data_IF_313879156588
#
_entry.id   IF_313879156588
#
_cell.length_a   1.000
_cell.length_b   1.000
_cell.length_c   1.000
_cell.angle_alpha   90.00
_cell.angle_beta   90.00
_cell.angle_gamma   90.00
#
_symmetry.space_group_name_H-M   'P 1'
#
loop_
_entity.id
_entity.type
_entity.pdbx_description
1 polymer ?
#
# COMPACT_ATOMS: atom_id res chain seq x y z
N UNK A 1 24.71 15.34 -6.08
CA UNK A 1 24.82 15.51 -4.43
C UNK A 1 23.85 14.18 -4.28
N UNK A 2 23.77 13.70 -3.15
CA UNK A 2 22.87 12.88 -2.56
C UNK A 2 21.57 13.24 -2.37
N UNK A 3 20.58 12.57 -3.17
CA UNK A 3 19.09 13.12 -3.34
C UNK A 3 18.64 12.81 -1.33
N UNK A 4 18.04 13.59 -0.79
CA UNK A 4 17.14 13.51 0.41
C UNK A 4 15.82 12.58 0.28
N UNK A 5 15.70 11.84 1.08
CA UNK A 5 15.07 10.83 1.51
C UNK A 5 14.40 10.45 3.05
N UNK A 6 13.04 10.97 2.89
CA UNK A 6 11.96 10.84 4.00
C UNK A 6 10.81 10.19 3.93
N UNK A 7 10.24 10.20 5.14
CA UNK A 7 8.72 9.82 5.33
C UNK A 7 7.86 10.57 5.54
N UNK A 8 6.50 10.92 4.97
CA UNK A 8 5.87 12.07 5.26
C UNK A 8 4.64 11.39 5.83
N UNK A 9 3.71 12.47 7.00
CA UNK A 9 2.54 11.67 7.60
C UNK A 9 1.85 12.92 7.50
N UNK A 10 0.16 12.91 7.17
CA UNK A 10 -0.40 14.23 7.02
C UNK A 10 -2.03 13.58 8.63
N UNK A 11 -1.82 14.35 9.78
CA UNK A 11 -2.95 13.98 10.60
C UNK A 11 -3.21 15.15 11.64
N UNK A 12 -4.57 15.29 11.19
CA UNK A 12 -5.29 16.78 11.95
C UNK A 12 -6.33 16.12 12.37
N UNK A 13 -6.33 16.45 14.01
CA UNK A 13 -7.08 16.06 15.14
C UNK A 13 -6.30 15.00 15.57
N UNK A 14 -6.65 14.60 17.23
CA UNK A 14 -6.18 13.85 18.12
C UNK A 14 -6.17 12.44 17.57
N UNK A 15 -7.32 11.69 16.68
CA UNK A 15 -7.60 10.67 16.58
C UNK A 15 -6.09 10.20 15.09
N UNK A 16 -6.22 10.88 14.62
CA UNK A 16 -5.46 10.81 13.55
C UNK A 16 -3.60 10.80 13.89
N UNK A 17 -3.37 11.89 15.09
CA UNK A 17 -2.36 11.79 15.35
C UNK A 17 -1.72 10.67 16.13
N UNK A 18 -2.48 9.98 17.03
CA UNK A 18 -2.57 8.99 17.62
C UNK A 18 -2.16 7.40 16.79
N UNK A 19 -2.96 7.38 15.55
CA UNK A 19 -2.42 6.55 14.44
C UNK A 19 -1.00 6.51 14.08
N UNK A 20 -0.66 7.87 13.58
CA UNK A 20 0.15 8.67 12.82
C UNK A 20 1.39 8.18 14.09
N UNK A 21 1.13 8.30 15.10
CA UNK A 21 2.69 8.19 16.50
C UNK A 21 2.88 6.80 16.57
N UNK A 22 1.75 6.21 16.53
CA UNK A 22 2.29 4.72 16.58
C UNK A 22 2.58 4.22 15.57
N UNK A 23 2.12 4.81 14.08
CA UNK A 23 2.84 4.43 12.84
C UNK A 23 4.46 4.62 12.47
N UNK A 24 4.56 6.07 12.84
CA UNK A 24 6.00 6.73 13.31
C UNK A 24 6.90 6.04 14.23
N UNK A 25 6.62 5.43 14.98
CA UNK A 25 7.51 4.30 16.18
C UNK A 25 7.61 2.66 15.36
N UNK A 26 6.69 2.41 14.71
CA UNK A 26 7.01 1.21 14.19
C UNK A 26 8.07 1.88 13.12
N UNK A 27 8.21 2.46 12.55
CA UNK A 27 9.47 3.18 10.93
C UNK A 27 10.91 3.58 12.05
N UNK A 28 10.61 4.29 13.07
CA UNK A 28 11.33 4.13 14.38
C UNK A 28 12.29 2.67 14.93
N UNK A 29 11.46 1.59 14.90
CA UNK A 29 11.82 0.18 15.64
C UNK A 29 12.75 -0.38 14.41
N UNK A 30 12.35 -0.15 13.16
CA UNK A 30 13.12 -0.70 12.03
C UNK A 30 13.56 -0.08 10.75
N UNK A 31 13.68 1.13 11.14
CA UNK A 31 14.53 2.26 10.44
C UNK A 31 14.72 3.20 10.85
N UNK A 32 15.99 3.05 12.12
CA UNK A 32 16.77 3.74 13.34
C UNK A 32 16.83 5.21 12.64
N UNK A 33 16.54 6.57 12.81
CA UNK A 33 17.05 7.68 11.89
C UNK A 33 16.63 7.48 10.59
N UNK A 34 15.91 6.98 10.54
CA UNK A 34 15.51 7.82 8.54
C UNK A 34 14.22 8.87 9.06
N UNK A 35 14.46 10.00 8.27
CA UNK A 35 13.81 11.35 8.19
C UNK A 35 12.52 11.52 8.10
N UNK A 36 11.53 11.49 9.39
CA UNK A 36 10.02 11.94 9.50
C UNK A 36 9.27 13.24 9.66
N UNK A 37 8.56 13.79 8.54
CA UNK A 37 7.69 15.08 8.55
C UNK A 37 6.07 14.80 9.10
N UNK A 38 5.94 15.47 9.74
CA UNK A 38 4.42 15.13 10.30
C UNK A 38 4.09 16.43 9.73
N UNK A 39 2.58 16.54 9.37
CA UNK A 39 1.85 18.04 8.78
C UNK A 39 0.39 17.46 9.75
N UNK A 40 0.03 18.38 10.74
CA UNK A 40 -0.36 18.57 11.75
C UNK A 40 -1.22 19.84 11.85
N UNK A 41 -2.47 19.54 12.55
CA UNK A 41 -3.04 20.32 13.65
C UNK A 41 -3.06 20.74 15.17
N UNK A 42 -2.09 19.54 15.52
CA UNK A 42 -2.15 19.33 16.97
C UNK A 42 -0.62 19.09 17.51
N UNK A 43 -0.23 19.10 18.63
CA UNK A 43 0.98 18.67 19.12
C UNK A 43 1.42 17.13 18.71
N UNK A 44 2.50 16.84 18.17
CA UNK A 44 3.43 15.55 18.62
C UNK A 44 4.03 15.39 19.36
N UNK A 45 4.42 14.13 20.05
CA UNK A 45 5.37 14.03 21.08
C UNK A 45 6.77 14.60 20.11
N UNK A 46 7.90 14.88 21.15
CA UNK A 46 9.00 15.21 20.93
C UNK A 46 10.09 14.25 20.57
N UNK A 47 10.26 14.72 19.67
CA UNK A 47 11.94 13.52 19.17
C UNK A 47 11.37 12.63 18.14
N UNK A 48 10.36 12.40 17.93
CA UNK A 48 9.73 11.56 16.94
C UNK A 48 9.71 11.98 15.73
N UNK A 49 9.28 12.74 15.14
CA UNK A 49 9.68 13.91 13.79
C UNK A 49 10.82 14.33 13.70
N UNK A 50 11.34 14.53 13.02
CA UNK A 50 12.46 15.76 13.03
C UNK A 50 11.71 17.12 12.14
N UNK A 51 10.70 16.87 11.45
CA UNK A 51 9.85 17.88 10.98
C UNK A 51 8.21 17.87 11.49
N UNK A 52 7.68 19.24 11.95
CA UNK A 52 6.15 19.36 12.76
C UNK A 52 5.94 20.37 11.69
N UNK A 53 5.12 20.36 10.66
CA UNK A 53 4.67 21.21 9.46
C UNK A 53 3.47 21.27 10.12
N UNK A 54 3.34 22.93 10.53
CA UNK A 54 1.62 23.65 11.35
C UNK A 54 0.99 23.38 9.91
N UNK A 55 -0.45 23.00 9.91
CA UNK A 55 -1.66 22.87 9.00
C UNK A 55 -2.68 24.11 9.76
N UNK A 56 -2.48 25.20 9.26
CA UNK A 56 -3.94 25.82 9.14
C UNK A 56 -5.30 25.56 8.87
N UNK A 57 -6.28 26.07 9.98
CA UNK A 57 -7.73 26.35 9.28
C UNK A 57 -8.10 24.47 9.93
N UNK A 58 -7.69 23.79 10.63
CA UNK A 58 -7.95 22.32 11.17
C UNK A 58 -8.00 21.10 10.23
N UNK A 59 -8.95 20.63 10.17
CA UNK A 59 -9.18 19.11 9.63
C UNK A 59 -9.17 19.56 8.03
N UNK A 60 -7.75 19.37 7.31
CA UNK A 60 -7.80 19.43 5.84
C UNK A 60 -8.27 18.60 4.91
N UNK A 61 -9.00 17.54 5.50
CA UNK A 61 -9.45 16.33 4.56
C UNK A 61 -8.63 15.82 3.37
N UNK A 62 -9.30 15.60 2.44
CA UNK A 62 -8.36 14.91 1.42
C UNK A 62 -7.30 16.08 0.78
N UNK A 63 -7.95 17.36 0.43
CA UNK A 63 -7.12 18.51 -0.11
C UNK A 63 -5.90 18.35 0.77
N UNK A 64 -6.21 18.30 2.22
CA UNK A 64 -4.78 18.67 3.02
C UNK A 64 -3.89 17.50 2.86
N UNK A 65 -3.90 16.29 2.51
CA UNK A 65 -3.42 15.23 2.02
C UNK A 65 -2.25 15.24 0.81
N UNK A 66 -3.53 16.03 -0.21
CA UNK A 66 -2.65 16.29 -1.45
C UNK A 66 -1.74 17.29 -1.63
N UNK A 67 -1.80 18.56 -0.97
CA UNK A 67 -1.18 19.93 -0.55
C UNK A 67 0.21 19.59 0.44
N UNK A 68 -0.16 18.42 1.34
CA UNK A 68 1.27 17.96 1.90
C UNK A 68 2.17 17.08 1.31
N UNK A 69 1.49 16.59 0.26
CA UNK A 69 2.54 15.91 -0.15
C UNK A 69 3.10 16.46 -1.55
N UNK A 70 2.46 17.35 -2.00
CA UNK A 70 2.77 18.23 -3.03
C UNK A 70 3.87 19.21 -1.96
N UNK A 71 4.05 19.56 -1.28
CA UNK A 71 4.67 20.46 0.42
C UNK A 71 6.28 19.48 0.90
N UNK A 72 6.26 18.58 0.12
CA UNK A 72 7.30 17.56 0.96
C UNK A 72 8.70 18.37 1.30
N UNK A 73 9.45 18.43 1.90
CA UNK A 73 10.55 18.69 2.31
C UNK A 73 11.81 17.91 1.34
N UNK A 74 11.47 16.76 1.27
CA UNK A 74 12.41 15.43 0.45
C UNK A 74 12.41 15.73 -1.36
N UNK A 75 13.85 14.77 -1.97
CA UNK A 75 13.61 14.71 -2.87
C UNK A 75 12.93 13.83 -3.00
N UNK A 76 13.17 12.34 -2.59
CA UNK A 76 12.51 11.23 -2.53
C UNK A 76 11.28 11.42 -1.55
N UNK A 77 10.18 11.13 -1.57
CA UNK A 77 9.35 10.78 -0.42
C UNK A 77 8.30 9.91 -0.47
N UNK A 78 8.46 8.92 0.92
CA UNK A 78 7.32 7.88 1.06
C UNK A 78 6.04 8.57 1.77
N UNK A 79 5.29 8.85 1.12
CA UNK A 79 3.73 9.03 2.35
C UNK A 79 3.43 7.87 2.57
N UNK A 80 2.60 7.77 4.23
CA UNK A 80 1.73 7.40 4.67
C UNK A 80 0.90 7.54 5.40
N UNK A 81 -0.23 6.86 5.15
CA UNK A 81 -1.01 7.33 5.82
C UNK A 81 -1.27 6.80 6.94
N UNK A 82 -1.95 7.27 8.40
CA UNK A 82 -1.64 7.58 9.63
C UNK A 82 -2.28 5.88 10.22
N UNK A 83 -2.78 5.22 9.72
CA UNK A 83 -3.12 3.65 9.82
C UNK A 83 -2.06 2.51 9.20
N UNK A 84 -1.04 3.14 9.29
CA UNK A 84 0.28 2.26 8.51
C UNK A 84 0.99 1.49 9.54
N UNK A 85 1.21 0.06 9.77
CA UNK A 85 2.63 -0.15 10.20
C UNK A 85 3.96 -0.54 10.06
N UNK A 86 4.68 0.00 9.76
CA UNK A 86 6.14 -0.70 9.21
C UNK A 86 6.98 -1.82 9.73
N UNK A 87 6.78 -3.38 9.09
CA UNK A 87 6.98 -4.48 9.42
C UNK A 87 8.64 -4.66 9.75
N UNK A 88 9.34 -4.31 8.57
CA UNK A 88 10.43 -4.43 8.40
C UNK A 88 11.05 -3.16 7.95
N UNK A 89 12.90 -3.22 7.59
CA UNK A 89 13.26 -2.16 6.56
C UNK A 89 12.58 -2.53 5.38
N UNK A 90 12.58 -1.00 4.84
CA UNK A 90 11.83 -0.77 3.55
C UNK A 90 12.21 0.18 2.61
N UNK A 91 13.89 0.31 2.57
CA UNK A 91 13.99 1.40 1.67
C UNK A 91 14.32 1.50 0.29
N UNK A 92 14.15 -0.45 0.32
CA UNK A 92 13.82 -0.64 -1.31
C UNK A 92 12.49 0.04 -2.21
N UNK A 93 11.52 0.66 -1.47
CA UNK A 93 10.76 0.96 -2.03
C UNK A 93 11.23 2.39 -2.72
N UNK A 94 12.01 2.88 -2.59
CA UNK A 94 12.56 4.15 -3.47
C UNK A 94 13.09 3.44 -5.01
N UNK A 95 13.77 2.49 -4.73
CA UNK A 95 14.25 1.75 -5.75
C UNK A 95 13.79 2.19 -7.42
N UNK A 96 12.36 1.96 -7.43
CA UNK A 96 11.40 2.48 -8.67
C UNK A 96 11.78 3.81 -8.85
N UNK A 97 11.88 4.60 -8.16
CA UNK A 97 12.15 6.37 -8.54
C UNK A 97 13.35 6.34 -9.57
N UNK A 98 14.51 5.19 -9.66
CA UNK A 98 15.25 5.96 -10.74
C UNK A 98 14.59 5.72 -11.95
N UNK A 99 13.58 4.76 -12.41
CA UNK A 99 12.97 4.78 -13.59
C UNK A 99 11.50 5.37 -13.72
N UNK A 100 10.89 5.62 -12.75
CA UNK A 100 9.50 6.02 -12.26
C UNK A 100 9.47 7.45 -11.73
N UNK A 101 7.98 8.15 -11.87
CA UNK A 101 8.13 9.21 -11.29
C UNK A 101 7.23 8.92 -9.90
N UNK A 102 6.44 8.09 -9.45
CA UNK A 102 5.94 7.40 -8.20
C UNK A 102 5.94 6.18 -8.44
N UNK A 103 5.73 5.57 -7.23
CA UNK A 103 5.22 3.99 -6.95
C UNK A 103 3.73 4.20 -6.41
N UNK A 104 3.23 3.09 -6.19
CA UNK A 104 1.75 2.71 -5.92
C UNK A 104 1.52 1.59 -5.95
N UNK A 105 1.00 0.82 -4.56
CA UNK A 105 0.17 -0.54 -4.74
C UNK A 105 -1.55 0.25 -5.06
N UNK A 106 -1.58 -1.35 -5.91
CA UNK A 106 -2.93 -1.74 -6.39
C UNK A 106 -3.90 -1.47 -5.24
N UNK A 107 -5.07 -1.04 -5.16
CA UNK A 107 -6.01 -1.15 -4.20
C UNK A 107 -7.05 -2.67 -4.47
N UNK A 108 -7.69 -3.31 -3.18
CA UNK A 108 -7.87 -4.52 -3.32
C UNK A 108 -9.53 -4.39 -3.84
N UNK A 109 -10.52 -3.60 -4.26
CA UNK A 109 -11.32 -2.96 -4.69
C UNK A 109 -11.11 -2.57 -5.94
N UNK A 110 -11.00 -3.39 -6.84
CA UNK A 110 -10.41 -3.04 -8.49
C UNK A 110 -11.02 -2.30 -9.17
N UNK A 111 -12.40 -2.04 -9.52
CA UNK A 111 -13.72 -1.89 -9.83
C UNK A 111 -14.79 -1.66 -9.52
N UNK A 112 -14.80 -0.89 -8.22
CA UNK A 112 -15.89 -0.70 -7.28
C UNK A 112 -16.93 0.30 -8.16
N UNK A 113 -16.62 1.35 -8.73
CA UNK A 113 -17.23 2.38 -9.08
C UNK A 113 -17.58 2.46 -10.84
N UNK A 114 -18.93 2.32 -10.47
CA UNK A 114 -19.78 2.13 -11.96
C UNK A 114 -19.43 3.41 -12.84
N UNK A 115 -19.31 4.57 -11.80
CA UNK A 115 -19.08 6.03 -12.45
C UNK A 115 -17.60 6.07 -12.86
N UNK A 116 -16.60 5.25 -13.03
CA UNK A 116 -15.16 5.05 -13.32
C UNK A 116 -15.18 4.67 -14.73
N UNK A 117 -15.02 4.88 -15.80
CA UNK A 117 -15.02 4.38 -17.32
C UNK A 117 -13.56 3.98 -17.42
N UNK A 118 -12.51 3.13 -16.99
CA UNK A 118 -11.51 2.84 -17.31
C UNK A 118 -11.46 1.57 -17.62
N UNK A 119 -10.39 0.95 -18.42
CA UNK A 119 -10.22 -0.76 -18.34
C UNK A 119 -9.96 -1.15 -17.65
N UNK A 120 -9.93 -2.69 -17.44
CA UNK A 120 -9.95 -3.48 -16.29
C UNK A 120 -8.20 -3.18 -15.82
N UNK A 121 -7.90 -3.60 -17.01
CA UNK A 121 -6.31 -3.23 -16.74
C UNK A 121 -5.46 -1.87 -16.16
N UNK A 122 -6.42 -1.32 -15.96
CA UNK A 122 -5.65 -0.24 -14.88
C UNK A 122 -6.81 0.03 -14.13
N UNK A 123 -6.18 -0.82 -13.11
CA UNK A 123 -7.31 -0.89 -11.87
C UNK A 123 -7.34 0.07 -10.93
N UNK A 124 -8.23 0.48 -9.85
CA UNK A 124 -7.99 1.47 -8.83
C UNK A 124 -6.88 1.21 -7.75
N UNK A 125 -6.71 2.00 -7.12
CA UNK A 125 -5.01 2.36 -6.67
C UNK A 125 -5.13 2.52 -5.18
N UNK A 126 -4.51 2.17 -4.15
CA UNK A 126 -4.31 3.27 -2.85
C UNK A 126 -3.54 3.63 -2.31
N UNK A 127 -4.23 5.27 -2.31
CA UNK A 127 -3.26 6.42 -1.90
C UNK A 127 -2.72 6.25 -0.84
N UNK A 128 -2.64 5.07 0.32
CA UNK A 128 -2.28 5.12 1.73
C UNK A 128 -0.86 5.01 1.75
N UNK A 129 0.08 4.22 0.77
CA UNK A 129 1.45 4.38 0.22
C UNK A 129 1.56 4.87 -0.78
N UNK A 130 2.15 6.10 -0.90
CA UNK A 130 2.72 6.40 -2.30
C UNK A 130 4.04 6.93 -2.10
N UNK A 131 5.17 6.30 -2.92
CA UNK A 131 6.16 6.86 -3.23
C UNK A 131 6.65 7.81 -4.12
N UNK A 132 7.70 8.91 -4.27
CA UNK A 132 7.21 9.82 -5.06
C UNK A 132 8.68 10.41 -5.55
N UNK A 133 8.87 11.49 -6.54
CA UNK A 133 9.97 12.30 -6.62
C UNK A 133 9.36 13.67 -6.62
N UNK A 134 10.11 14.48 -5.77
CA UNK A 134 9.71 16.06 -5.68
C UNK A 134 10.22 16.84 -7.18
N UNK A 135 9.29 16.16 -8.28
CA UNK A 135 9.47 17.09 -9.77
C UNK A 135 8.56 17.80 -9.95
N UNK A 136 8.87 18.77 -10.88
CA UNK A 136 7.87 19.96 -11.79
C UNK A 136 6.43 19.10 -11.89
N UNK A 137 6.91 17.88 -12.56
CA UNK A 137 5.93 16.83 -13.23
C UNK A 137 4.77 16.34 -12.01
N UNK A 138 5.41 15.53 -11.13
CA UNK A 138 4.57 15.27 -9.86
C UNK A 138 4.27 16.31 -9.77
N UNK A 139 4.73 17.63 -8.76
CA UNK A 139 4.13 18.44 -8.48
C UNK A 139 2.65 18.91 -9.37
N UNK A 140 3.10 18.88 -10.49
CA UNK A 140 1.79 19.52 -11.54
C UNK A 140 1.03 18.36 -11.54
N UNK A 141 0.99 16.95 -11.33
CA UNK A 141 0.37 15.96 -10.69
C UNK A 141 -0.65 15.85 -9.36
N UNK A 142 0.10 16.54 -8.72
CA UNK A 142 -0.56 16.60 -7.18
C UNK A 142 -1.66 17.89 -7.60
N UNK A 143 -1.54 19.23 -7.84
CA UNK A 143 -2.34 19.76 -8.10
C UNK A 143 -3.34 19.25 -9.15
N UNK A 144 -3.46 18.61 -10.25
CA UNK A 144 -4.62 18.30 -11.60
C UNK A 144 -4.94 17.36 -10.19
N UNK A 145 -4.29 16.69 -9.41
CA UNK A 145 -5.18 15.66 -8.79
C UNK A 145 -5.75 16.37 -7.43
N UNK A 146 -5.84 17.32 -7.35
CA UNK A 146 -6.52 18.10 -5.54
C UNK A 146 -7.58 18.46 -6.49
N UNK A 147 -7.77 19.19 -7.98
CA UNK A 147 -8.25 20.02 -8.86
C UNK A 147 -9.90 19.05 -9.44
N UNK A 148 -9.17 18.08 -9.73
CA UNK A 148 -10.10 17.08 -10.36
C UNK A 148 -10.96 15.91 -8.95
N UNK A 149 -10.29 16.05 -7.62
CA UNK A 149 -10.90 15.92 -6.37
C UNK A 149 -11.73 16.58 -6.06
N UNK A 150 -11.53 18.05 -5.75
CA UNK A 150 -12.35 18.95 -5.54
C UNK A 150 -13.80 19.48 -6.63
N UNK A 151 -13.26 19.30 -7.80
CA UNK A 151 -14.05 20.06 -9.14
C UNK A 151 -15.41 18.75 -9.44
N UNK A 152 -14.67 17.30 -9.95
CA UNK A 152 -15.64 16.26 -10.34
C UNK A 152 -15.67 15.33 -9.22
N UNK A 153 -14.58 15.00 -7.88
CA UNK A 153 -14.93 13.46 -7.25
C UNK A 153 -15.47 13.73 -6.02
N UNK A 154 -15.32 14.93 -5.49
CA UNK A 154 -15.70 15.32 -4.15
C UNK A 154 -17.32 15.18 -3.92
N UNK A 155 -18.18 15.46 -4.75
CA UNK A 155 -19.82 15.56 -4.89
C UNK A 155 -20.28 13.77 -5.42
N UNK A 156 -19.14 13.24 -6.12
CA UNK A 156 -19.93 11.39 -6.28
C UNK A 156 -19.42 10.36 -5.27
N UNK A 157 -17.79 11.15 -4.49
CA UNK A 157 -17.63 9.90 -3.46
C UNK A 157 -16.57 10.91 -2.87
N UNK A 158 -16.84 11.03 -1.25
CA UNK A 158 -15.94 11.65 -0.82
C UNK A 158 -14.64 11.08 -0.52
N UNK A 159 -13.79 10.41 -1.05
CA UNK A 159 -12.41 9.67 -1.04
C UNK A 159 -11.89 10.65 -2.14
N UNK A 160 -10.13 10.29 -2.07
CA UNK A 160 -9.45 10.62 -3.22
C UNK A 160 -8.52 9.51 -3.70
N UNK A 161 -8.77 8.71 -3.83
CA UNK A 161 -8.36 7.37 -4.90
C UNK A 161 -9.14 7.20 -6.32
N UNK A 162 -10.79 8.12 -6.24
CA UNK A 162 -11.19 7.75 -7.66
C UNK A 162 -10.54 8.90 -8.23
N UNK A 163 -10.54 10.04 -7.68
CA UNK A 163 -9.68 11.47 -8.41
C UNK A 163 -8.25 10.91 -8.36
N UNK A 164 -7.41 10.06 -7.94
CA UNK A 164 -6.14 9.86 -7.96
C UNK A 164 -5.56 9.23 -9.77
N UNK A 165 -6.82 8.03 -8.95
CA UNK A 165 -6.95 6.85 -10.63
C UNK A 165 -7.21 7.56 -11.73
N UNK A 166 -8.24 8.41 -11.60
CA UNK A 166 -8.64 9.44 -12.77
C UNK A 166 -7.28 10.10 -13.59
N UNK A 167 -6.74 10.84 -12.60
CA UNK A 167 -5.84 12.00 -12.76
C UNK A 167 -4.39 11.53 -13.09
N UNK A 168 -4.00 9.98 -12.64
CA UNK A 168 -2.45 8.99 -13.18
C UNK A 168 -3.43 8.72 -14.93
N UNK A 169 -4.57 7.68 -15.27
CA UNK A 169 -4.59 7.61 -16.17
C UNK A 169 -4.71 8.75 -17.23
N UNK A 170 -4.75 10.05 -16.93
CA UNK A 170 -4.58 11.17 -18.00
C UNK A 170 -3.81 11.84 -18.24
N UNK A 171 -2.49 11.56 -17.38
CA UNK A 171 -1.24 12.20 -17.22
C UNK A 171 0.16 10.94 -17.82
N UNK A 172 1.31 12.15 -17.87
CA UNK A 172 2.58 10.99 -19.04
C UNK A 172 3.06 10.68 -17.47
N UNK A 173 2.66 10.51 -16.43
CA UNK A 173 3.74 10.42 -15.53
C UNK A 173 4.10 8.58 -15.30
N UNK A 174 5.03 8.19 -15.27
CA UNK A 174 5.45 7.15 -15.41
C UNK A 174 5.48 6.46 -14.02
N UNK A 175 4.50 5.41 -13.77
CA UNK A 175 4.27 4.52 -12.20
C UNK A 175 4.88 3.17 -12.59
N UNK A 176 5.24 3.18 -11.31
CA UNK A 176 5.50 1.44 -10.98
C UNK A 176 3.98 0.62 -9.98
N UNK A 177 3.61 -0.16 -10.15
CA UNK A 177 3.03 -0.99 -9.22
C UNK A 177 3.93 -1.69 -8.36
N UNK A 178 3.58 -1.31 -7.30
CA UNK A 178 4.12 -2.29 -6.10
C UNK A 178 3.75 -3.28 -5.75
N UNK A 179 4.10 -4.55 -5.34
CA UNK A 179 4.05 -5.46 -4.41
C UNK A 179 2.64 -5.27 -3.74
N UNK A 180 1.95 -5.94 -3.01
CA UNK A 180 1.07 -5.91 -2.07
C UNK A 180 2.03 -5.97 -0.82
N UNK A 181 2.78 -6.35 -0.54
CA UNK A 181 3.34 -6.54 0.59
C UNK A 181 4.08 -4.89 1.14
N UNK A 182 3.97 -4.23 0.08
CA UNK A 182 4.33 -2.39 0.37
C UNK A 182 3.15 -1.82 0.96
N UNK A 183 1.78 -2.43 0.69
CA UNK A 183 0.83 -1.67 1.32
C UNK A 183 -0.51 -3.00 1.42
N UNK A 184 0.18 -3.59 2.41
CA UNK A 184 -1.05 -4.92 3.24
C UNK A 184 -1.74 -4.83 3.92
N UNK A 185 -2.90 -4.71 2.93
CA UNK A 185 -4.15 -4.71 3.71
C UNK A 185 -4.98 -5.74 3.76
N UNK A 186 -4.97 -6.02 5.90
CA UNK A 186 -5.51 -7.26 6.28
C UNK A 186 -6.75 -6.35 6.66
N UNK A 187 -7.02 -5.80 6.46
CA UNK A 187 -8.51 -5.87 6.58
C UNK A 187 -9.39 -6.25 5.66
N UNK A 188 -8.72 -6.92 4.48
CA UNK A 188 -9.44 -7.54 3.29
C UNK A 188 -8.92 -8.72 2.93
N UNK A 189 -9.34 -9.72 2.07
CA UNK A 189 -9.04 -10.75 1.15
C UNK A 189 -7.58 -9.96 0.54
N UNK A 190 -6.17 -11.18 1.03
CA UNK A 190 -5.10 -10.15 0.31
C UNK A 190 -4.30 -11.58 0.32
N UNK A 191 -3.08 -11.48 -1.13
CA UNK A 191 -1.97 -12.81 -1.22
C UNK A 191 -0.89 -12.22 -0.73
N UNK A 192 -0.17 -12.47 0.31
CA UNK A 192 1.24 -12.43 0.69
C UNK A 192 1.73 -13.25 -0.22
N UNK A 193 3.35 -12.69 -1.23
CA UNK A 193 3.79 -13.58 -2.21
C UNK A 193 4.58 -14.75 -1.69
N UNK A 194 4.78 -15.95 -2.09
CA UNK A 194 5.91 -16.82 -1.99
C UNK A 194 7.30 -16.11 -1.37
N UNK A 195 8.03 -16.40 -0.04
CA UNK A 195 9.03 -16.04 0.01
C UNK A 195 9.08 -14.55 0.31
N UNK A 196 7.75 -13.88 0.30
CA UNK A 196 7.56 -12.49 0.35
C UNK A 196 7.24 -11.99 1.76
N UNK A 197 7.81 -11.01 2.56
CA UNK A 197 7.30 -10.72 3.77
C UNK A 197 6.64 -9.44 3.61
N UNK A 198 5.59 -8.91 4.56
CA UNK A 198 4.55 -8.11 4.52
C UNK A 198 5.63 -6.52 4.83
N UNK A 199 6.15 -5.29 4.05
CA UNK A 199 6.86 -4.52 4.64
C UNK A 199 6.14 -3.65 4.79
N UNK A 200 4.78 -3.10 4.71
CA UNK A 200 4.05 -2.29 5.84
C UNK A 200 2.63 -3.15 5.30
N UNK A 201 2.17 -2.95 6.82
CA UNK A 201 0.21 -3.31 6.85
C UNK A 201 0.23 -2.03 6.96
N UNK A 202 -1.35 -1.67 6.00
CA UNK A 202 -1.88 -0.89 6.61
C UNK A 202 -3.70 -1.25 6.37
N UNK A 203 -3.91 -0.91 8.12
CA UNK A 203 -4.81 -1.71 8.86
C UNK A 203 -4.99 -0.75 10.34
N UNK A 204 -6.76 -0.68 10.32
CA UNK A 204 -6.92 -0.10 12.26
C UNK A 204 -6.93 -0.94 12.89
N UNK A 205 -6.84 -2.62 12.59
CA UNK A 205 -6.80 -3.06 13.65
C UNK A 205 -5.94 -3.28 14.88
N UNK A 206 -6.48 -3.42 16.00
CA UNK A 206 -6.29 -3.31 17.35
C UNK A 206 -4.56 -4.05 17.43
N UNK A 207 -4.79 -4.82 16.77
CA UNK A 207 -4.05 -6.15 17.18
C UNK A 207 -2.98 -5.99 15.92
N UNK A 208 -2.60 -5.08 14.74
CA UNK A 208 -1.68 -4.98 14.11
C UNK A 208 -0.58 -5.05 14.34
N UNK A 209 0.10 -5.05 15.64
CA UNK A 209 2.12 -5.22 15.89
C UNK A 209 1.65 -6.85 15.97
N UNK A 210 0.90 -7.80 16.40
CA UNK A 210 0.93 -9.46 16.25
C UNK A 210 1.23 -9.65 14.56
N UNK A 211 0.17 -9.05 14.08
CA UNK A 211 -0.17 -9.26 12.56
C UNK A 211 1.58 -8.92 11.68
N UNK A 212 2.03 -7.98 12.06
CA UNK A 212 3.46 -7.58 11.78
C UNK A 212 4.76 -8.81 12.12
N UNK A 213 4.32 -8.79 13.34
CA UNK A 213 5.07 -10.12 13.58
C UNK A 213 4.84 -11.21 13.24
N UNK A 214 3.93 -11.20 12.78
CA UNK A 214 3.21 -13.21 12.03
C UNK A 214 3.92 -12.57 10.77
N UNK A 215 3.55 -12.12 9.65
CA UNK A 215 4.01 -11.92 8.29
C UNK A 215 4.74 -11.31 7.94
N UNK A 216 5.43 -10.19 8.86
CA UNK A 216 6.74 -9.77 8.53
C UNK A 216 7.90 -10.58 8.62
N UNK A 217 8.05 -11.63 8.99
CA UNK A 217 9.03 -12.02 9.94
C UNK A 217 9.00 -14.11 9.11
N UNK A 218 7.93 -14.24 8.94
CA UNK A 218 7.29 -15.65 8.33
C UNK A 218 7.29 -15.51 6.67
N UNK A 219 8.62 -16.19 6.19
CA UNK A 219 8.98 -16.32 4.96
C UNK A 219 8.24 -17.96 4.21
N UNK A 220 7.25 -18.09 4.00
CA UNK A 220 6.16 -19.29 3.92
C UNK A 220 6.38 -19.67 2.40
N UNK A 221 6.77 -20.80 1.66
CA UNK A 221 7.58 -21.69 0.81
C UNK A 221 6.03 -20.97 -0.32
N UNK A 222 5.18 -21.26 -0.09
CA UNK A 222 3.80 -20.94 -1.03
C UNK A 222 3.29 -19.43 -0.77
N UNK A 223 2.24 -18.73 -1.44
CA UNK A 223 2.00 -17.51 -1.26
C UNK A 223 0.90 -17.73 -0.31
N UNK A 224 0.54 -16.69 0.70
CA UNK A 224 0.12 -17.23 2.03
C UNK A 224 -0.87 -16.09 1.71
N UNK A 225 -2.35 -16.65 1.69
CA UNK A 225 -3.95 -15.97 1.70
C UNK A 225 -4.00 -15.72 2.70
N UNK A 226 -4.56 -14.17 3.27
CA UNK A 226 -5.02 -13.58 4.31
C UNK A 226 -6.54 -13.12 4.24
N UNK A 227 -7.67 -13.92 5.04
CA UNK A 227 -8.78 -13.23 4.79
C UNK A 227 -9.51 -14.61 4.63
N UNK A 228 -11.04 -14.25 4.49
CA UNK A 228 -12.34 -15.21 4.57
C UNK A 228 -12.08 -15.85 3.42
N UNK A 229 -12.51 -17.33 3.23
CA UNK A 229 -12.52 -17.95 2.13
C UNK A 229 -13.67 -18.02 1.51
N UNK A 230 -14.00 -18.72 0.48
CA UNK A 230 -15.29 -18.71 0.10
C UNK A 230 -15.56 -20.28 0.11
N UNK A 231 -16.56 -20.70 0.47
CA UNK A 231 -16.65 -22.05 0.61
C UNK A 231 -16.73 -22.55 -0.23
N UNK A 232 -17.77 -22.05 -1.11
CA UNK A 232 -18.31 -22.71 -2.26
C UNK A 232 -17.15 -23.07 -2.76
N UNK A 233 -16.76 -21.78 -3.20
CA UNK A 233 -15.29 -21.78 -4.13
C UNK A 233 -14.33 -22.79 -3.99
N UNK A 234 -13.76 -22.67 -2.67
CA UNK A 234 -12.71 -23.78 -2.05
C UNK A 234 -13.31 -25.69 -2.07
N UNK A 235 -14.65 -25.96 -1.55
CA UNK A 235 -15.02 -26.89 -2.24
C UNK A 235 -14.93 -27.26 -3.62
N UNK A 236 -15.34 -26.55 -4.69
CA UNK A 236 -15.32 -26.78 -5.93
C UNK A 236 -14.04 -27.04 -6.31
N UNK A 237 -12.83 -26.18 -5.90
CA UNK A 237 -11.41 -26.48 -6.26
C UNK A 237 -11.14 -27.70 -5.71
N UNK A 238 -11.92 -28.21 -4.56
CA UNK A 238 -10.98 -29.56 -3.61
C UNK A 238 -11.66 -30.68 -5.07
N UNK A 239 -12.73 -30.59 -4.96
CA UNK A 239 -13.60 -31.50 -6.05
C UNK A 239 -12.65 -31.40 -7.64
N UNK A 240 -12.35 -30.44 -8.27
CA UNK A 240 -11.40 -30.55 -9.30
C UNK A 240 -10.19 -30.74 -9.01
N UNK A 241 -9.62 -30.74 -8.23
CA UNK A 241 -8.14 -31.24 -7.72
C UNK A 241 -8.06 -32.61 -7.35
N UNK A 242 -9.28 -33.22 -7.05
CA UNK A 242 -9.09 -34.71 -6.94
C UNK A 242 -9.38 -35.49 -8.71
N UNK A 243 -10.45 -34.72 -8.78
CA UNK A 243 -10.70 -35.58 -10.80
C UNK A 243 -9.49 -34.86 -11.48
N UNK A 244 -8.49 -34.45 -11.25
CA UNK A 244 -7.36 -33.85 -11.77
C UNK A 244 -6.40 -35.08 -11.07
N UNK A 245 -6.24 -35.06 -9.68
CA UNK A 245 -5.27 -36.36 -9.56
C UNK A 245 -5.42 -37.73 -9.71
N UNK A 246 -6.84 -37.97 -9.71
CA UNK A 246 -7.51 -38.93 -10.43
C UNK A 246 -6.99 -39.58 -11.81
N UNK A 247 -7.36 -38.73 -12.42
CA UNK A 247 -7.10 -38.25 -14.03
C UNK A 247 -5.24 -38.57 -14.35
N UNK A 248 -4.49 -38.52 -13.42
CA UNK A 248 -2.71 -38.53 -13.57
C UNK A 248 -2.84 -39.50 -13.36
N UNK A 249 -3.02 -40.55 -11.99
CA UNK A 249 -2.93 -41.43 -11.38
C UNK A 249 -3.68 -42.62 -12.58
N UNK A 250 -4.18 -41.91 -13.13
CA UNK A 250 -4.36 -43.62 -13.98
C UNK A 250 -3.74 -43.11 -15.21
N UNK A 251 -2.77 -42.13 -15.87
CA UNK A 251 -2.74 -41.95 -16.75
C UNK A 251 -1.02 -42.44 -16.27
N UNK A 252 -0.62 -42.36 -15.28
CA UNK A 252 0.90 -42.86 -14.94
C UNK A 252 0.60 -44.52 -14.85
N UNK A 253 -0.13 -44.99 -14.20
CA UNK A 253 -0.74 -46.27 -13.94
C UNK A 253 0.21 -46.91 -12.95
N UNK A 254 0.15 -47.76 -12.34
CA UNK A 254 0.67 -48.52 -10.80
C UNK A 254 2.51 -48.21 -10.95
N UNK A 255 3.04 -48.08 -11.80
CA UNK A 255 4.87 -48.42 -12.03
C UNK A 255 5.32 -46.79 -12.09
N UNK A 256 4.29 -45.83 -12.71
CA UNK A 256 4.83 -44.52 -12.86
C UNK A 256 4.05 -43.66 -11.38
N UNK A 257 3.11 -44.36 -10.75
CA UNK A 257 2.92 -43.62 -9.69
C UNK A 257 4.11 -44.12 -8.46
N UNK A 258 4.34 -45.64 -8.61
CA UNK A 258 5.42 -45.98 -7.92
C UNK A 258 6.49 -45.40 -7.40
N UNK A 259 6.81 -44.86 -9.07
CA UNK A 259 8.11 -43.66 -9.34
C UNK A 259 8.12 -42.45 -8.81
N UNK A 260 7.23 -41.82 -8.39
CA UNK A 260 7.22 -40.25 -8.47
C UNK A 260 6.85 -40.16 -6.78
N UNK A 261 6.21 -41.34 -6.24
CA UNK A 261 6.12 -41.79 -4.37
C UNK A 261 7.96 -42.08 -4.00
N UNK A 262 8.71 -42.31 -5.08
CA UNK A 262 10.06 -42.80 -4.30
C UNK A 262 10.85 -41.80 -5.03
N UNK A 263 10.32 -41.02 -5.81
CA UNK A 263 11.73 -39.86 -5.65
C UNK A 263 11.44 -38.91 -4.74
N UNK A 264 12.98 -38.89 -3.70
CA UNK A 264 12.65 -37.59 -3.51
C UNK A 264 14.09 -37.16 -3.81
#
# INVERSE_FOLDING_TARGET
MTKTRGIIYVATGPKYLAEAVISAKSVQAVMPGFPMTLFTDQTPPPGLFEQVIPVEGGNMGRPGKIRSMAATPYDETLFLDSDTWMCQPCEDIFLPLEKYDLAIAHEVYRNEYAFEEFPDSFPALNTGVVVYRREPRTIAFFKAWEENYLNVFQHKRPADQPAFRHTLFHSDLRHYILPAEFNFRTNYPVVLGGFARAKIIHDRNPFVEEYAALLGHDTGHPPVYFGPVNMRLFLRWCWFRSRTLYKRARAAGPRGILKRLTRR
#
